data_IF_329856851732
#
_entry.id   IF_329856851732
#
_cell.length_a   1.000
_cell.length_b   1.000
_cell.length_c   1.000
_cell.angle_alpha   90.00
_cell.angle_beta   90.00
_cell.angle_gamma   90.00
#
_symmetry.space_group_name_H-M   'P 1'
#
loop_
_entity.id
_entity.type
_entity.pdbx_description
1 polymer ?
#
# COMPACT_ATOMS: atom_id res chain seq x y z
N UNK A 1 -11.14 -10.14 5.99
CA UNK A 1 -10.34 -8.64 5.41
C UNK A 1 -11.52 -7.66 5.75
N UNK A 2 -11.15 -6.26 6.36
CA UNK A 2 -11.87 -5.31 6.30
C UNK A 2 -11.39 -4.23 5.58
N UNK A 3 -11.37 -3.46 4.87
CA UNK A 3 -10.56 -2.80 3.57
C UNK A 3 -11.75 -1.13 4.11
N UNK A 4 -10.54 -0.13 4.15
CA UNK A 4 -11.11 1.45 3.85
C UNK A 4 -10.03 2.28 4.29
N UNK A 5 -10.31 3.74 4.16
CA UNK A 5 -9.34 5.00 4.45
C UNK A 5 -9.82 5.53 5.36
N UNK A 6 -10.92 5.99 6.01
CA UNK A 6 -11.98 6.70 6.86
C UNK A 6 -11.33 5.96 7.92
N UNK A 7 -11.45 7.46 9.16
CA UNK A 7 -10.78 6.90 10.91
C UNK A 7 -11.93 6.30 11.17
N UNK A 8 -13.47 6.22 11.26
CA UNK A 8 -14.41 5.51 11.25
C UNK A 8 -14.13 3.82 11.27
N UNK A 9 -14.32 3.94 10.04
CA UNK A 9 -14.08 2.12 9.49
C UNK A 9 -12.89 1.73 10.03
N UNK A 10 -12.01 2.58 10.21
CA UNK A 10 -10.07 2.03 10.32
C UNK A 10 -10.92 1.51 11.98
N UNK A 11 -10.71 2.37 12.73
CA UNK A 11 -10.64 2.21 14.05
C UNK A 11 -11.59 0.71 14.05
N UNK A 12 -13.01 0.73 14.13
CA UNK A 12 -13.64 -0.51 14.06
C UNK A 12 -13.04 -1.84 13.37
N UNK A 13 -12.65 -1.35 12.06
CA UNK A 13 -11.33 -2.63 11.26
C UNK A 13 -10.48 -3.53 12.53
N UNK A 14 -9.97 -1.84 13.15
CA UNK A 14 -8.68 -2.88 14.20
C UNK A 14 -8.92 -3.30 15.06
N UNK A 15 -10.66 -3.18 15.93
CA UNK A 15 -11.20 -3.70 17.31
C UNK A 15 -11.40 -4.84 16.92
N UNK A 16 -11.46 -5.20 15.45
CA UNK A 16 -12.70 -6.57 15.09
C UNK A 16 -12.51 -7.41 13.30
N UNK A 17 -11.56 -7.19 12.99
CA UNK A 17 -11.05 -7.75 11.87
C UNK A 17 -9.57 -8.52 12.24
N UNK A 18 -9.27 -9.42 11.38
CA UNK A 18 -8.07 -9.98 11.45
C UNK A 18 -7.55 -9.95 9.88
N UNK A 19 -7.46 -9.21 9.19
CA UNK A 19 -6.98 -8.29 8.58
C UNK A 19 -7.58 -7.37 7.86
N UNK A 20 -6.66 -6.15 8.01
CA UNK A 20 -7.16 -4.64 7.69
C UNK A 20 -6.46 -3.98 6.57
N UNK A 21 -7.35 -3.76 5.37
CA UNK A 21 -6.92 -2.93 4.52
C UNK A 21 -6.81 -1.33 4.72
N UNK A 22 -5.51 -0.91 4.60
CA UNK A 22 -5.24 0.01 4.69
C UNK A 22 -5.14 1.19 3.67
N UNK A 23 -6.14 1.34 2.74
CA UNK A 23 -5.84 2.10 1.39
C UNK A 23 -6.11 3.84 1.66
N UNK A 24 -6.62 4.11 0.22
CA UNK A 24 -6.54 5.48 0.09
C UNK A 24 -8.66 5.68 0.44
N UNK A 25 -8.92 6.62 0.55
CA UNK A 25 -10.20 6.83 0.77
C UNK A 25 -10.80 7.16 -0.80
N UNK A 26 -11.60 6.26 -1.22
CA UNK A 26 -12.23 7.24 -2.43
C UNK A 26 -13.37 7.58 -2.58
N UNK A 27 -13.92 8.81 -2.58
CA UNK A 27 -15.37 9.67 -2.07
C UNK A 27 -15.88 9.23 -3.52
N UNK A 28 -15.00 9.64 -4.19
CA UNK A 28 -15.64 9.79 -5.70
C UNK A 28 -15.85 8.63 -6.42
N UNK A 29 -15.33 7.48 -6.13
CA UNK A 29 -15.89 6.51 -6.78
C UNK A 29 -14.82 5.83 -7.39
N UNK A 30 -13.73 6.75 -7.77
CA UNK A 30 -12.15 6.85 -8.67
C UNK A 30 -11.28 6.73 -8.42
N UNK A 31 -10.14 6.51 -8.72
CA UNK A 31 -8.85 6.87 -8.10
C UNK A 31 -8.64 8.28 -9.14
N UNK A 32 -8.95 8.91 -8.53
CA UNK A 32 -8.53 10.98 -8.47
C UNK A 32 -7.38 11.13 -7.51
N UNK A 33 -7.15 12.12 -8.20
CA UNK A 33 -6.18 12.65 -7.38
C UNK A 33 -6.02 13.07 -5.49
N UNK A 34 -7.36 13.05 -5.13
CA UNK A 34 -7.83 13.52 -3.68
C UNK A 34 -7.72 11.98 -3.17
N UNK A 35 -7.80 10.56 -3.80
CA UNK A 35 -7.86 9.65 -3.65
C UNK A 35 -6.37 9.14 -3.65
N UNK A 36 -5.11 9.70 -4.54
CA UNK A 36 -3.96 9.52 -4.83
C UNK A 36 -3.29 10.45 -3.51
N UNK A 37 -3.44 11.63 -3.26
CA UNK A 37 -2.98 12.22 -2.35
C UNK A 37 -2.89 11.37 -0.67
N UNK A 38 -4.29 10.95 -0.70
CA UNK A 38 -4.42 10.14 0.63
C UNK A 38 -3.71 8.64 0.82
N UNK A 39 -3.64 8.37 -0.37
CA UNK A 39 -2.70 6.86 -0.34
C UNK A 39 -1.38 7.21 0.10
N UNK A 40 -0.74 8.42 0.07
CA UNK A 40 0.37 8.98 0.63
C UNK A 40 1.25 8.49 1.88
N UNK A 41 2.56 8.49 2.20
CA UNK A 41 3.11 7.71 3.15
C UNK A 41 2.47 8.89 4.52
N UNK A 42 2.50 10.10 4.69
CA UNK A 42 1.78 10.57 5.91
C UNK A 42 0.27 10.74 5.89
N UNK A 43 -0.04 10.90 5.35
CA UNK A 43 -1.92 10.33 5.18
C UNK A 43 -1.87 8.47 5.81
N UNK A 44 -1.31 7.45 5.26
CA UNK A 44 -0.93 6.26 5.55
C UNK A 44 -0.80 5.95 7.05
N UNK A 45 0.67 7.15 7.54
CA UNK A 45 0.78 6.80 8.88
C UNK A 45 -0.47 7.41 9.76
N UNK A 46 -1.06 8.50 9.68
CA UNK A 46 -2.55 8.81 10.08
C UNK A 46 -3.29 7.34 9.98
N UNK A 47 -3.69 7.01 8.95
CA UNK A 47 -4.53 5.56 9.01
C UNK A 47 -4.47 4.75 9.92
N UNK A 48 -2.62 4.13 9.83
CA UNK A 48 -2.55 3.14 10.17
C UNK A 48 -2.07 3.61 12.36
N UNK A 49 -2.47 4.52 12.75
CA UNK A 49 -2.53 5.29 13.74
C UNK A 49 -3.81 5.03 14.38
N UNK A 50 -5.09 5.37 13.29
CA UNK A 50 -6.85 5.07 13.72
C UNK A 50 -6.45 3.32 13.82
N UNK A 51 -6.21 2.72 13.01
CA UNK A 51 -5.78 1.11 13.31
C UNK A 51 -5.13 0.92 14.82
N UNK A 52 -4.18 1.29 14.67
CA UNK A 52 -4.11 1.23 16.42
C UNK A 52 -5.05 1.58 17.03
N UNK A 53 -5.48 2.50 17.26
CA UNK A 53 -6.35 2.94 18.23
C UNK A 53 -7.80 1.99 18.14
N UNK A 54 -7.75 1.81 17.52
CA UNK A 54 -8.99 0.94 17.16
C UNK A 54 -8.30 -0.73 18.19
N UNK A 55 -7.48 -1.27 17.34
CA UNK A 55 -7.51 -2.64 18.05
C UNK A 55 -6.61 -2.54 18.96
N UNK A 56 -6.07 -1.45 19.71
CA UNK A 56 -5.11 -1.49 21.16
C UNK A 56 -4.24 -2.83 20.80
N UNK A 57 -4.70 -3.73 22.19
CA UNK A 57 -3.48 -4.80 22.44
C UNK A 57 -3.31 -6.12 21.89
N UNK A 58 -4.15 -6.09 20.83
CA UNK A 58 -4.26 -6.82 19.53
C UNK A 58 -3.70 -6.40 18.24
N UNK A 59 -3.52 -5.20 18.24
CA UNK A 59 -2.47 -5.13 16.88
C UNK A 59 -1.53 -5.78 16.25
N UNK A 60 -0.97 -6.44 17.21
CA UNK A 60 0.20 -7.42 16.88
C UNK A 60 -0.36 -8.50 16.41
N UNK A 61 -1.80 -9.26 16.26
CA UNK A 61 -2.18 -10.23 16.06
C UNK A 61 -3.12 -9.16 14.59
N UNK A 62 -3.01 -7.93 14.04
CA UNK A 62 -3.75 -8.23 13.04
C UNK A 62 -2.73 -8.48 11.77
N UNK A 63 -3.05 -8.59 10.71
CA UNK A 63 -2.64 -8.58 9.20
C UNK A 63 -2.87 -7.35 8.42
N UNK A 64 -2.01 -6.35 7.87
CA UNK A 64 -2.41 -5.46 7.91
C UNK A 64 -1.75 -5.78 5.67
N UNK A 65 -3.11 -5.24 5.40
CA UNK A 65 -2.93 -5.29 3.73
C UNK A 65 -3.36 -4.18 2.86
N UNK A 66 -2.34 -4.02 1.95
CA UNK A 66 -1.85 -3.09 0.67
C UNK A 66 -3.30 -3.05 -0.69
N UNK A 67 -3.44 -2.84 -0.76
CA UNK A 67 -4.26 -3.07 -2.25
C UNK A 67 -3.43 -1.64 -3.38
N UNK A 68 -2.63 -2.28 -4.45
CA UNK A 68 -1.60 -2.12 -5.32
C UNK A 68 -2.75 -1.16 -6.00
N UNK A 69 -2.91 0.18 -5.92
CA UNK A 69 -3.60 1.20 -7.36
C UNK A 69 -2.30 1.36 -8.13
N UNK A 70 -1.02 1.18 -8.33
CA UNK A 70 0.27 0.87 -9.13
C UNK A 70 1.15 0.13 -9.08
N UNK A 71 1.31 -1.12 -9.82
CA UNK A 71 2.60 -2.06 -9.65
C UNK A 71 2.98 -2.04 -11.09
N UNK A 72 4.19 -2.03 -11.15
CA UNK A 72 5.36 -1.65 -12.03
C UNK A 72 6.81 -2.51 -12.11
N UNK A 73 6.77 -3.41 -12.41
CA UNK A 73 8.42 -4.04 -12.02
C UNK A 73 9.29 -3.38 -13.99
N UNK A 74 9.77 -2.59 -13.50
CA UNK A 74 10.71 -1.78 -14.51
C UNK A 74 12.04 -1.01 -13.82
N UNK A 75 13.40 -1.00 -14.85
CA UNK A 75 14.59 -0.70 -14.58
C UNK A 75 14.30 0.69 -15.46
N UNK A 76 13.16 1.24 -15.99
CA UNK A 76 13.47 3.07 -16.84
C UNK A 76 12.36 3.21 -15.18
N UNK A 77 13.17 4.27 -15.39
CA UNK A 77 13.06 5.69 -14.12
C UNK A 77 11.89 6.45 -14.30
N UNK A 78 11.72 6.64 -15.89
CA UNK A 78 10.97 8.01 -16.24
C UNK A 78 9.47 7.37 -15.98
N UNK A 79 8.98 5.61 -15.96
CA UNK A 79 7.29 5.19 -15.37
C UNK A 79 7.43 5.71 -13.87
N UNK A 80 7.89 5.65 -13.13
CA UNK A 80 7.78 6.37 -11.99
C UNK A 80 7.67 7.92 -12.14
N UNK A 81 8.22 8.78 -12.94
CA UNK A 81 7.38 10.11 -12.99
C UNK A 81 6.09 10.07 -14.14
N UNK A 82 6.25 9.60 -14.87
CA UNK A 82 4.79 9.22 -15.56
C UNK A 82 3.60 8.87 -15.00
N UNK A 83 3.74 8.15 -13.73
CA UNK A 83 2.60 7.59 -13.04
C UNK A 83 2.37 8.49 -11.65
N UNK A 84 3.65 9.31 -11.11
CA UNK A 84 3.45 10.36 -10.16
C UNK A 84 2.56 11.68 -11.32
N UNK A 85 3.22 12.11 -12.01
CA UNK A 85 2.37 13.12 -12.87
C UNK A 85 0.80 12.57 -13.19
N UNK A 86 0.43 11.72 -13.58
CA UNK A 86 -1.33 10.86 -13.43
C UNK A 86 -1.73 11.04 -11.98
N UNK A 87 -0.93 11.29 -11.07
CA UNK A 87 -1.91 10.70 -9.54
C UNK A 87 -1.68 12.21 -9.28
N UNK A 88 -0.88 13.39 -9.82
CA UNK A 88 -0.85 14.49 -9.05
C UNK A 88 0.40 14.60 -8.21
N UNK A 89 1.31 14.13 -7.94
CA UNK A 89 2.53 13.79 -6.92
C UNK A 89 3.98 14.11 -7.58
N UNK A 90 4.86 14.01 -6.70
CA UNK A 90 6.35 13.48 -7.21
C UNK A 90 6.77 12.10 -7.07
N UNK A 91 7.55 11.25 -7.82
CA UNK A 91 7.59 9.93 -7.94
C UNK A 91 8.56 9.28 -6.76
N UNK A 92 9.08 10.74 -5.84
CA UNK A 92 9.42 10.13 -4.37
C UNK A 92 8.55 9.82 -3.54
N UNK A 93 7.56 10.46 -3.53
CA UNK A 93 6.37 10.34 -2.68
C UNK A 93 5.53 9.27 -3.36
N UNK A 94 5.41 9.04 -4.54
CA UNK A 94 4.59 8.20 -5.25
C UNK A 94 5.29 6.50 -4.42
N UNK A 95 6.67 6.75 -4.30
CA UNK A 95 7.25 5.44 -4.40
C UNK A 95 7.23 4.81 -2.77
N UNK A 96 7.12 6.60 -1.86
CA UNK A 96 6.93 6.31 -0.44
C UNK A 96 5.58 5.38 -0.27
N UNK A 97 4.34 5.55 -1.07
CA UNK A 97 3.09 5.06 -0.62
C UNK A 97 3.13 3.53 -0.73
N UNK A 98 2.47 2.71 -0.01
CA UNK A 98 2.25 1.73 0.20
C UNK A 98 1.36 0.91 -0.73
N UNK A 99 0.61 1.83 -1.88
CA UNK A 99 -0.09 1.66 -2.42
C UNK A 99 0.34 1.40 -4.12
N UNK A 100 1.95 1.91 -4.10
CA UNK A 100 2.88 1.72 -5.34
C UNK A 100 3.47 1.09 -4.99
N UNK A 101 4.00 0.27 -6.19
CA UNK A 101 5.52 -0.63 -6.30
C UNK A 101 5.44 -0.51 -7.71
N UNK A 102 6.75 0.62 -7.90
CA UNK A 102 6.97 0.49 -9.24
C UNK A 102 8.61 1.03 -9.38
N UNK A 103 9.69 -0.12 -10.41
CA UNK A 103 10.75 0.18 -9.90
C UNK A 103 11.35 -1.66 -9.72
N UNK A 104 12.61 -1.45 -10.25
CA UNK A 104 13.19 -2.10 -10.46
C UNK A 104 13.14 -3.68 -9.63
N UNK A 105 13.23 -5.47 -9.68
CA UNK A 105 13.03 -5.83 -8.66
C UNK A 105 13.12 -5.81 -7.40
N UNK A 106 14.56 -5.46 -7.49
CA UNK A 106 15.11 -5.41 -6.28
C UNK A 106 14.68 -4.04 -5.46
N UNK A 107 14.83 -3.26 -5.66
CA UNK A 107 14.64 -1.70 -4.86
C UNK A 107 12.66 -1.88 -4.52
N UNK A 108 11.93 -3.43 -5.01
CA UNK A 108 10.42 -3.25 -4.51
C UNK A 108 10.75 -4.43 -3.76
N UNK A 109 11.52 -5.05 -3.52
CA UNK A 109 11.51 -6.17 -2.67
C UNK A 109 11.90 -5.35 -1.01
N UNK A 110 13.01 -3.97 -1.48
CA UNK A 110 13.68 -3.37 -0.46
C UNK A 110 12.63 -2.68 0.41
N UNK A 111 11.55 -1.55 -0.50
CA UNK A 111 10.63 -1.50 -0.24
C UNK A 111 9.72 -1.81 0.61
N UNK A 112 9.35 -3.16 -0.17
CA UNK A 112 7.94 -3.72 0.89
C UNK A 112 8.50 -4.33 2.28
N UNK A 113 10.13 -4.68 2.55
CA UNK A 113 10.85 -4.63 3.71
C UNK A 113 10.09 -3.59 4.97
N UNK A 114 11.26 -2.36 4.13
CA UNK A 114 10.67 -1.28 4.78
C UNK A 114 9.42 -0.91 5.31
N UNK A 115 7.98 -0.99 4.47
CA UNK A 115 6.71 -1.09 4.26
C UNK A 115 6.28 -2.10 5.63
N UNK A 116 6.87 -3.56 5.78
CA UNK A 116 6.79 -3.84 6.98
C UNK A 116 6.68 -3.58 7.55
N UNK A 117 8.27 -3.21 7.96
CA UNK A 117 9.33 -2.78 9.39
C UNK A 117 8.28 -1.20 9.88
N UNK A 118 7.90 -0.28 9.02
CA UNK A 118 7.40 1.13 9.20
C UNK A 118 6.09 0.66 9.50
N UNK A 119 4.84 0.23 8.89
CA UNK A 119 3.55 0.13 9.18
C UNK A 119 3.17 -1.15 9.56
N UNK A 120 3.60 -2.84 9.34
CA UNK A 120 3.27 -3.61 9.18
C UNK A 120 2.55 -4.24 7.95
N UNK A 121 2.55 -3.95 6.78
CA UNK A 121 2.12 -4.27 6.01
C UNK A 121 2.74 -5.83 5.44
N UNK A 122 2.27 -6.66 5.62
CA UNK A 122 2.48 -8.11 5.24
C UNK A 122 1.41 -8.74 3.68
N UNK A 123 0.65 -8.52 3.60
CA UNK A 123 -0.71 -8.58 2.55
C UNK A 123 -0.35 -7.60 1.62
N UNK A 124 0.08 -7.57 0.20
CA UNK A 124 0.20 -6.85 -1.13
C UNK A 124 -0.63 -7.62 -2.23
N UNK A 125 -2.04 -6.83 -2.57
CA UNK A 125 -2.29 -7.15 -3.57
C UNK A 125 -2.40 -6.79 -4.71
N UNK A 126 -1.95 -7.49 -5.87
CA UNK A 126 -1.35 -7.26 -7.09
C UNK A 126 -2.69 -7.02 -8.52
N UNK A 127 -2.20 -6.11 -9.41
CA UNK A 127 -3.20 -6.09 -10.33
C UNK A 127 -3.02 -7.07 -10.86
N UNK A 128 -4.35 -7.87 -11.80
CA UNK A 128 -4.60 -9.24 -12.02
C UNK A 128 -3.51 -9.47 -13.43
N UNK A 129 -3.52 -8.16 -14.28
CA UNK A 129 -2.49 -7.89 -15.10
C UNK A 129 -1.13 -8.01 -15.27
N UNK A 130 -0.48 -7.42 -13.82
CA UNK A 130 0.60 -7.78 -13.27
C UNK A 130 1.30 -9.00 -12.98
N UNK A 131 -0.20 -9.76 -12.46
CA UNK A 131 0.19 -10.69 -11.49
C UNK A 131 2.05 -11.36 -12.25
N UNK A 132 1.92 -11.70 -13.59
CA UNK A 132 3.29 -12.55 -14.07
C UNK A 132 4.62 -12.25 -13.84
N UNK A 133 4.21 -10.33 -14.03
CA UNK A 133 5.41 -9.67 -14.17
C UNK A 133 6.22 -9.43 -12.58
N UNK A 134 5.26 -9.53 -11.65
CA UNK A 134 5.52 -9.47 -9.98
C UNK A 134 5.86 -11.03 -9.96
N UNK A 135 5.71 -12.13 -10.07
CA UNK A 135 5.40 -13.66 -10.04
C UNK A 135 7.63 -13.68 -9.55
N UNK A 136 8.57 -13.53 -10.60
CA UNK A 136 9.88 -13.32 -9.88
C UNK A 136 9.88 -13.05 -8.70
N UNK A 137 9.53 -11.64 -8.49
CA UNK A 137 9.88 -10.69 -6.94
C UNK A 137 9.45 -11.80 -6.09
N UNK A 138 8.02 -12.37 -5.93
CA UNK A 138 7.47 -13.44 -4.38
C UNK A 138 8.53 -14.87 -4.75
N UNK A 139 8.61 -15.30 -6.15
CA UNK A 139 9.85 -16.20 -5.94
C UNK A 139 11.32 -15.85 -4.91
N UNK A 140 11.87 -14.94 -5.77
CA UNK A 140 12.73 -13.96 -4.65
C UNK A 140 12.45 -13.89 -3.30
N UNK A 141 11.17 -13.25 -2.54
CA UNK A 141 11.00 -13.01 -1.16
C UNK A 141 10.80 -14.57 -0.69
N UNK A 142 10.06 -15.53 -1.27
CA UNK A 142 9.63 -16.58 -0.96
C UNK A 142 10.84 -17.95 -0.30
N UNK A 143 11.58 -17.84 -1.61
CA UNK A 143 12.65 -19.14 -1.67
C UNK A 143 12.08 -20.14 -2.33
N UNK A 144 11.21 -19.69 -3.06
CA UNK A 144 10.30 -20.57 -4.06
C UNK A 144 11.06 -20.57 -5.91
#
# INVERSE_FOLDING_TARGET
LVGGGAPRLLKWAGATADIVGVNASIHSGEIDQEAAHDGLAERIDQKVAWVKEGAGDRFADLELNAWLAVAEITDDPSVADVMAELFGTDADSLRQSPLALVGSRNEVAERIAERRERWGYSYHVIPGDKARDFAPLVADLTGT
#
